data_IF_462157996785
#
_entry.id   IF_462157996785
#
_cell.length_a   1.000
_cell.length_b   1.000
_cell.length_c   1.000
_cell.angle_alpha   90.00
_cell.angle_beta   90.00
_cell.angle_gamma   90.00
#
_symmetry.space_group_name_H-M   'P 1'
#
loop_
_entity.id
_entity.type
_entity.pdbx_description
1 polymer ?
#
# COMPACT_ATOMS: atom_id res chain seq x y z
N UNK A 1 -2.10 9.73 3.59
CA UNK A 1 -3.31 9.51 3.15
C UNK A 1 -2.95 7.96 3.42
N UNK A 2 -3.85 7.22 3.76
CA UNK A 2 -3.96 5.49 4.41
C UNK A 2 -4.79 4.97 3.93
N UNK A 3 -4.37 3.83 3.25
CA UNK A 3 -5.45 2.61 2.24
C UNK A 3 -5.15 1.36 3.27
N UNK A 4 -5.84 0.42 2.80
CA UNK A 4 -5.82 -1.23 2.67
C UNK A 4 -4.20 -1.52 0.90
N UNK A 5 -3.42 -2.19 1.10
CA UNK A 5 -3.34 -2.50 -0.03
C UNK A 5 -2.51 -4.25 0.16
N UNK A 6 -2.55 -5.10 -1.05
CA UNK A 6 -1.91 -6.44 -0.66
C UNK A 6 -0.40 -6.41 -0.84
N UNK A 7 0.11 -7.25 0.10
CA UNK A 7 2.10 -7.08 -0.35
C UNK A 7 2.00 -8.05 -1.51
N UNK A 8 2.46 -7.17 -2.59
CA UNK A 8 3.27 -7.93 -3.70
C UNK A 8 4.30 -9.26 -3.34
N UNK A 9 5.02 -9.27 -2.45
CA UNK A 9 5.32 -10.66 -2.15
C UNK A 9 4.72 -11.71 -1.48
N UNK A 10 3.75 -11.64 -0.59
CA UNK A 10 2.59 -12.47 -0.24
C UNK A 10 1.26 -11.81 -0.58
N UNK A 11 0.65 -12.20 -2.06
CA UNK A 11 -0.55 -11.52 -2.22
C UNK A 11 -1.50 -11.97 -1.16
N UNK A 12 -1.58 -12.67 -0.44
CA UNK A 12 -2.68 -13.25 0.41
C UNK A 12 -2.90 -12.49 1.44
N UNK A 13 -1.80 -11.57 1.70
CA UNK A 13 -1.30 -10.69 2.78
C UNK A 13 -2.36 -9.15 2.86
N UNK A 14 -3.42 -8.61 3.27
CA UNK A 14 -3.85 -7.59 2.70
C UNK A 14 -3.60 -6.49 4.32
N UNK A 15 -2.40 -5.29 4.37
CA UNK A 15 -2.29 -4.62 5.16
C UNK A 15 -3.11 -3.13 5.22
N UNK A 16 -3.27 -2.42 6.45
CA UNK A 16 -3.36 -1.14 6.45
C UNK A 16 -1.55 -0.34 6.01
N UNK A 17 -2.00 0.52 4.95
CA UNK A 17 -0.72 0.98 4.45
C UNK A 17 -0.72 2.51 4.47
N UNK A 18 0.14 3.13 4.43
CA UNK A 18 0.24 4.76 4.16
C UNK A 18 1.22 4.99 3.45
N UNK A 19 0.73 6.21 2.42
CA UNK A 19 1.37 6.48 1.25
C UNK A 19 2.25 7.80 1.98
N UNK A 20 3.57 7.62 1.82
CA UNK A 20 4.88 7.82 2.42
C UNK A 20 5.28 8.73 0.87
N UNK A 21 4.99 8.65 -0.33
CA UNK A 21 5.53 9.09 -1.36
C UNK A 21 4.72 9.13 -2.66
N UNK A 22 4.21 10.12 -3.63
CA UNK A 22 3.64 10.26 -4.75
C UNK A 22 4.43 10.40 -6.22
N UNK A 23 4.55 9.65 -7.66
CA UNK A 23 5.77 10.15 -8.19
C UNK A 23 4.78 9.83 -9.50
N UNK A 24 3.74 10.92 -9.94
CA UNK A 24 3.22 10.52 -11.29
C UNK A 24 1.69 10.05 -10.97
N UNK A 25 1.91 8.19 -11.02
CA UNK A 25 0.67 7.40 -10.86
C UNK A 25 1.04 6.40 -9.80
N UNK A 26 2.43 6.41 -9.77
CA UNK A 26 3.21 5.52 -8.74
C UNK A 26 2.86 6.07 -7.28
N UNK A 27 2.37 4.91 -6.40
CA UNK A 27 2.47 5.69 -4.95
C UNK A 27 3.63 4.96 -4.22
N UNK A 28 4.03 4.88 -3.61
CA UNK A 28 4.98 4.26 -2.78
C UNK A 28 3.95 4.12 -1.53
N UNK A 29 3.85 2.80 -0.73
CA UNK A 29 3.35 2.34 0.33
C UNK A 29 3.97 2.10 1.30
N UNK A 30 3.90 2.41 2.57
CA UNK A 30 4.37 1.67 3.56
C UNK A 30 3.28 1.34 4.57
N UNK A 31 3.27 -0.61 4.50
CA UNK A 31 2.81 -1.20 5.57
C UNK A 31 2.82 -0.72 6.98
N UNK A 32 1.72 -0.02 7.83
CA UNK A 32 1.78 0.32 9.37
C UNK A 32 1.96 -0.77 9.85
N UNK A 33 3.24 -0.88 10.63
CA UNK A 33 3.83 -1.70 11.44
C UNK A 33 4.86 -2.40 11.16
N UNK A 34 5.38 -2.44 10.28
CA UNK A 34 6.30 -2.63 9.14
C UNK A 34 7.27 -1.81 8.98
N UNK A 35 9.02 -2.81 8.79
CA UNK A 35 10.13 -1.93 8.61
C UNK A 35 10.54 -1.30 7.04
N UNK A 36 10.95 0.19 7.35
CA UNK A 36 10.56 1.07 5.73
C UNK A 36 11.41 -0.37 4.87
N UNK A 37 12.07 -1.18 4.58
CA UNK A 37 12.27 -1.86 3.45
C UNK A 37 11.13 -2.56 2.92
N UNK A 38 10.02 -2.69 3.33
CA UNK A 38 8.90 -3.58 2.76
C UNK A 38 8.41 -2.52 2.59
N UNK A 39 8.60 -1.06 2.28
CA UNK A 39 8.00 -0.30 0.99
C UNK A 39 8.00 -0.66 0.31
N UNK A 40 6.37 -0.56 -0.95
CA UNK A 40 6.10 -0.97 -2.20
C UNK A 40 5.80 0.25 -3.12
N UNK A 41 6.17 0.14 -4.52
CA UNK A 41 5.53 1.50 -5.35
C UNK A 41 4.60 0.04 -6.26
N UNK A 42 3.47 1.00 -6.23
CA UNK A 42 1.91 0.63 -7.09
C UNK A 42 1.42 1.72 -8.13
N UNK A 43 0.95 1.37 -8.68
CA UNK A 43 0.15 2.26 -9.72
C UNK A 43 -0.81 2.41 -8.76
N UNK A 44 -1.13 3.56 -9.13
CA UNK A 44 -2.90 4.63 -8.41
C UNK A 44 -4.29 3.31 -8.82
N UNK A 45 -3.96 2.94 -10.14
CA UNK A 45 -5.03 2.20 -10.45
C UNK A 45 -4.67 0.56 -10.55
N UNK A 46 -3.77 0.43 -9.28
CA UNK A 46 -3.23 -1.34 -9.10
C UNK A 46 -5.24 -1.80 -8.48
N UNK A 47 -5.42 -2.91 -8.79
CA UNK A 47 -6.34 -4.05 -8.45
C UNK A 47 -6.20 -4.39 -7.00
N UNK A 48 -4.88 -3.87 -6.39
CA UNK A 48 -3.84 -4.43 -5.33
C UNK A 48 -3.97 -3.20 -4.35
N UNK A 49 -4.65 -2.14 -4.28
CA UNK A 49 -5.27 -1.22 -3.76
C UNK A 49 -6.60 -0.89 -3.26
N UNK A 50 -6.76 -1.10 -1.94
CA UNK A 50 -8.12 -0.95 -1.50
C UNK A 50 -8.22 0.68 -1.23
N UNK A 51 -9.42 1.14 -0.68
CA UNK A 51 -9.92 2.29 0.65
C UNK A 51 -10.05 1.61 1.93
N UNK A 52 -9.60 2.35 2.80
CA UNK A 52 -9.72 2.02 4.06
C UNK A 52 -10.88 1.26 4.36
N UNK A 53 -11.31 0.26 5.04
CA UNK A 53 -12.92 -0.08 5.35
C UNK A 53 -13.25 0.44 6.97
N UNK A 54 -14.35 1.66 7.09
CA UNK A 54 -14.26 1.96 8.19
C UNK A 54 -15.26 0.43 8.72
N UNK A 55 -14.77 -0.12 9.55
CA UNK A 55 -14.60 -1.13 10.71
C UNK A 55 -15.60 -0.34 11.91
#
# INVERSE_FOLDING_TARGET
MRLEAADLMDPRLVCVATITRVIGRLLRVHFDGWEDEYDQWLDCQSPDIYPVRMV
#
